data_IF_428293406354
#
_entry.id   IF_428293406354
#
_cell.length_a   1.000
_cell.length_b   1.000
_cell.length_c   1.000
_cell.angle_alpha   90.00
_cell.angle_beta   90.00
_cell.angle_gamma   90.00
#
_symmetry.space_group_name_H-M   'P 1'
#
loop_
_entity.id
_entity.type
_entity.pdbx_description
1 polymer ?
#
# COMPACT_ATOMS: atom_id res chain seq x y z
N UNK A 1 11.53 26.38 13.28
CA UNK A 1 10.19 26.85 13.10
C UNK A 1 9.47 26.16 12.17
N UNK A 2 9.94 25.64 11.08
CA UNK A 2 9.35 24.35 9.71
C UNK A 2 8.78 23.29 10.73
N UNK A 3 8.95 22.66 11.80
CA UNK A 3 8.42 21.74 12.30
C UNK A 3 7.30 21.79 13.05
N UNK A 4 6.76 22.84 13.19
CA UNK A 4 5.28 23.10 14.06
C UNK A 4 4.50 23.27 12.52
N UNK A 5 5.13 23.63 11.26
CA UNK A 5 4.06 23.45 10.31
C UNK A 5 4.22 22.07 9.52
N UNK A 6 4.58 21.18 9.51
CA UNK A 6 4.58 19.88 9.14
C UNK A 6 3.83 19.14 10.05
N UNK A 7 3.97 19.91 11.50
CA UNK A 7 2.88 18.61 12.29
C UNK A 7 1.63 19.19 12.06
N UNK A 8 1.00 20.60 12.21
CA UNK A 8 0.18 20.72 11.53
C UNK A 8 -0.87 20.09 10.38
N UNK A 9 0.02 19.88 9.60
CA UNK A 9 -0.71 19.28 8.17
C UNK A 9 -1.17 18.28 8.55
N UNK A 10 -0.45 17.34 9.84
CA UNK A 10 -0.56 15.61 9.79
C UNK A 10 -2.00 15.91 10.95
N UNK A 11 -2.74 16.53 11.13
CA UNK A 11 -3.91 16.57 12.23
C UNK A 11 -5.11 16.91 10.89
N UNK A 12 -5.33 16.30 10.89
CA UNK A 12 -7.12 16.25 9.93
C UNK A 12 -8.02 16.44 11.20
N UNK A 13 -9.08 17.16 10.52
CA UNK A 13 -10.49 17.32 11.24
C UNK A 13 -11.95 17.02 10.62
N UNK A 14 -12.61 16.35 10.97
CA UNK A 14 -13.89 16.33 10.51
C UNK A 14 -14.90 17.44 11.34
N UNK A 15 -16.33 17.59 10.69
CA UNK A 15 -16.77 18.71 11.78
C UNK A 15 -16.80 18.99 12.96
N UNK A 16 -16.56 17.71 14.14
CA UNK A 16 -16.22 17.67 15.45
C UNK A 16 -15.13 16.99 16.32
N UNK A 17 -14.64 16.63 15.36
CA UNK A 17 -13.55 15.93 15.98
C UNK A 17 -11.97 16.05 14.71
N UNK A 18 -11.06 16.24 15.98
CA UNK A 18 -9.85 16.08 15.01
C UNK A 18 -8.89 14.85 15.21
N UNK A 19 -8.41 14.60 14.41
CA UNK A 19 -7.68 12.74 14.23
C UNK A 19 -6.02 13.26 13.71
N UNK A 20 -5.40 12.00 14.29
CA UNK A 20 -4.34 11.55 13.23
C UNK A 20 -4.36 10.15 13.37
N UNK A 21 -5.29 9.34 12.11
CA UNK A 21 -5.06 7.96 12.48
C UNK A 21 -4.01 7.68 10.88
N UNK A 22 -3.01 7.48 11.33
CA UNK A 22 -1.86 6.93 9.98
C UNK A 22 -1.74 5.74 10.23
N UNK A 23 -2.01 5.11 9.07
CA UNK A 23 -1.39 3.29 8.77
C UNK A 23 -0.47 3.41 7.73
N UNK A 24 0.52 2.19 8.28
CA UNK A 24 1.59 1.20 7.30
C UNK A 24 0.95 0.07 6.49
N UNK A 25 0.18 -0.15 5.55
CA UNK A 25 -0.68 -1.30 5.16
C UNK A 25 0.39 -1.65 4.08
N UNK A 26 0.54 -2.50 3.70
CA UNK A 26 1.13 -3.37 2.58
C UNK A 26 0.08 -4.95 2.35
N UNK A 27 0.40 -4.67 1.05
CA UNK A 27 -1.12 -6.12 0.82
C UNK A 27 -0.60 -6.54 -0.87
N UNK A 28 -0.33 -7.08 -1.24
CA UNK A 28 -0.09 -8.74 -2.45
C UNK A 28 -0.96 -8.78 -3.32
N UNK A 29 -0.70 -9.22 -4.58
CA UNK A 29 -1.18 -9.71 -5.58
C UNK A 29 -1.02 -11.32 -5.09
N UNK A 30 -2.52 -12.00 -5.68
CA UNK A 30 -2.33 -13.35 -5.48
C UNK A 30 -1.56 -14.22 -5.65
N UNK A 31 -0.52 -15.71 -4.30
CA UNK A 31 0.49 -16.30 -4.71
C UNK A 31 1.25 -15.29 -5.22
N UNK A 32 1.91 -13.93 -4.69
CA UNK A 32 2.81 -12.99 -4.82
C UNK A 32 3.57 -12.73 -6.06
N UNK A 33 2.63 -12.95 -6.91
CA UNK A 33 3.43 -12.92 -8.48
C UNK A 33 3.63 -11.80 -8.59
N UNK A 34 4.83 -11.76 -9.31
CA UNK A 34 5.32 -10.20 -9.82
C UNK A 34 4.96 -9.33 -11.33
N UNK A 35 3.61 -9.13 -11.09
CA UNK A 35 2.97 -9.11 -12.34
C UNK A 35 2.91 -7.27 -12.15
N UNK A 36 3.23 -6.52 -11.15
CA UNK A 36 3.22 -4.64 -11.31
C UNK A 36 4.43 -4.25 -11.83
N UNK A 37 3.72 -4.66 -13.05
CA UNK A 37 5.00 -3.74 -13.94
C UNK A 37 4.54 -2.60 -15.39
N UNK A 38 4.75 -1.82 -16.08
CA UNK A 38 4.54 -1.03 -17.31
C UNK A 38 3.01 -0.55 -16.80
N UNK A 39 1.86 -0.67 -17.87
CA UNK A 39 1.01 -0.21 -17.86
C UNK A 39 -0.21 -0.50 -16.36
N UNK A 40 -0.06 -2.27 -16.08
CA UNK A 40 -0.62 -2.44 -15.08
C UNK A 40 -0.24 -1.48 -13.79
N UNK A 41 1.26 -1.21 -13.62
CA UNK A 41 1.63 -0.57 -12.30
C UNK A 41 0.60 0.93 -12.06
N UNK A 42 0.55 1.60 -13.49
CA UNK A 42 0.20 2.90 -13.56
C UNK A 42 -1.26 2.87 -13.20
N UNK A 43 -1.85 1.59 -13.76
CA UNK A 43 -3.50 2.04 -13.90
C UNK A 43 -3.78 1.12 -12.07
N UNK A 44 -3.34 0.21 -11.52
CA UNK A 44 -3.22 -0.01 -10.22
C UNK A 44 -2.98 1.28 -9.14
N UNK A 45 -2.34 2.25 -9.66
CA UNK A 45 -1.50 3.42 -8.32
C UNK A 45 -2.81 4.40 -9.31
N UNK A 46 -3.11 4.49 -10.19
CA UNK A 46 -4.74 5.41 -10.24
C UNK A 46 -5.98 4.85 -9.72
N UNK A 47 -6.21 3.53 -9.84
CA UNK A 47 -7.23 3.04 -8.82
C UNK A 47 -7.65 2.96 -7.79
N UNK A 48 -5.82 2.96 -7.04
CA UNK A 48 -5.89 3.19 -6.05
C UNK A 48 -5.94 4.41 -5.23
N UNK A 49 -5.58 5.28 -5.68
CA UNK A 49 -5.36 6.91 -5.77
C UNK A 49 -7.20 6.68 -5.68
N UNK A 50 -7.82 6.83 -6.43
CA UNK A 50 -9.42 6.98 -6.86
C UNK A 50 -10.13 6.06 -5.96
N UNK A 51 -9.79 5.63 -5.24
CA UNK A 51 -10.65 4.81 -4.34
C UNK A 51 -10.31 5.06 -3.05
N UNK A 52 -9.54 5.53 -2.78
CA UNK A 52 -8.58 6.63 -1.08
C UNK A 52 -9.56 7.34 -1.39
N UNK A 53 -9.48 8.04 -2.30
CA UNK A 53 -10.38 9.56 -2.42
C UNK A 53 -11.50 9.37 -1.83
N UNK A 54 -12.52 8.46 -3.03
CA UNK A 54 -13.84 8.04 -2.82
C UNK A 54 -13.91 7.97 -1.18
N UNK A 55 -13.11 7.35 -0.15
CA UNK A 55 -13.34 6.68 1.06
C UNK A 55 -13.02 8.15 2.10
N UNK A 56 -12.37 9.43 1.53
CA UNK A 56 -11.55 10.33 2.13
C UNK A 56 -10.90 9.66 2.72
N UNK A 57 -9.67 8.81 2.13
CA UNK A 57 -8.55 8.59 2.70
C UNK A 57 -7.32 9.18 2.02
N UNK A 58 -6.26 9.95 2.55
CA UNK A 58 -5.07 10.52 1.61
C UNK A 58 -4.08 9.45 1.80
N UNK A 59 -3.53 9.32 1.02
CA UNK A 59 -2.37 8.69 0.46
C UNK A 59 -1.32 10.02 1.11
N UNK A 60 -0.65 9.44 1.93
CA UNK A 60 0.92 10.44 2.26
C UNK A 60 2.04 9.64 1.46
N UNK A 61 2.29 8.41 1.21
CA UNK A 61 3.41 7.80 0.77
C UNK A 61 2.62 6.40 0.03
N UNK A 62 2.98 6.37 -0.88
CA UNK A 62 2.88 4.84 -1.88
C UNK A 62 3.60 4.79 -2.54
N UNK A 63 4.05 2.82 -2.76
CA UNK A 63 4.96 2.45 -4.19
C UNK A 63 4.20 1.17 -4.45
N UNK A 64 4.11 1.17 -5.58
CA UNK A 64 4.21 -0.49 -6.11
C UNK A 64 4.95 -0.91 -6.66
N UNK A 65 5.50 -2.49 -6.09
CA UNK A 65 6.39 -3.05 -6.21
C UNK A 65 5.69 -4.08 -6.74
N UNK A 66 6.88 -5.05 -7.28
CA UNK A 66 6.56 -5.96 -8.47
C UNK A 66 5.08 -6.93 -7.60
N UNK A 67 5.63 -7.39 -6.97
CA UNK A 67 5.09 -8.14 -6.07
C UNK A 67 4.01 -7.49 -4.86
N UNK A 68 3.90 -6.42 -4.74
CA UNK A 68 2.98 -5.99 -3.24
C UNK A 68 3.05 -4.38 -3.20
N UNK A 69 2.34 -3.87 -2.34
CA UNK A 69 1.88 -2.43 -2.27
C UNK A 69 2.33 -2.50 -1.26
N UNK A 70 2.68 -0.90 -1.06
CA UNK A 70 3.38 -0.39 0.41
C UNK A 70 2.52 0.79 0.32
N UNK A 71 1.71 1.01 1.42
CA UNK A 71 0.68 2.20 1.84
C UNK A 71 0.78 2.88 2.55
N UNK A 72 0.91 4.31 3.04
CA UNK A 72 0.59 5.16 4.33
C UNK A 72 0.47 5.52 4.18
N UNK A 73 -1.19 5.70 4.59
CA UNK A 73 -2.30 6.29 4.88
C UNK A 73 -2.79 7.01 5.79
N UNK A 74 -3.86 8.32 6.02
CA UNK A 74 -4.47 8.80 6.97
C UNK A 74 -6.30 8.39 6.75
N UNK A 75 -6.33 7.91 7.64
CA UNK A 75 -7.65 6.65 7.73
C UNK A 75 -8.86 7.70 8.39
N UNK A 76 -10.07 8.37 8.24
CA UNK A 76 -11.15 9.26 9.08
C UNK A 76 -11.41 8.14 10.18
N UNK A 77 -11.48 8.85 11.51
CA UNK A 77 -11.98 8.06 12.46
C UNK A 77 -13.25 7.11 12.39
N UNK A 78 -13.92 7.72 11.41
CA UNK A 78 -15.64 6.42 10.96
C UNK A 78 -15.67 5.65 10.55
N UNK A 79 -14.14 5.06 10.24
CA UNK A 79 -13.65 4.24 8.74
C UNK A 79 -12.49 3.37 9.32
N UNK A 80 -13.25 1.99 9.73
CA UNK A 80 -12.64 1.58 10.08
C UNK A 80 -11.27 0.57 8.96
N UNK A 81 -9.87 0.19 9.30
CA UNK A 81 -9.48 -0.10 8.53
C UNK A 81 -9.93 -1.83 7.97
N UNK A 82 -10.42 -2.71 8.67
CA UNK A 82 -11.26 -3.68 7.86
C UNK A 82 -12.33 -3.28 6.52
N UNK A 83 -12.75 -2.00 6.86
CA UNK A 83 -13.58 -1.67 6.44
C UNK A 83 -13.04 -1.31 4.99
N UNK A 84 -12.04 -0.36 4.97
CA UNK A 84 -11.21 0.52 3.96
C UNK A 84 -11.02 -0.84 3.14
N UNK A 85 -9.79 -1.82 3.76
CA UNK A 85 -9.41 -2.67 3.41
C UNK A 85 -9.92 -3.41 2.43
N UNK A 86 -11.17 -4.12 2.57
CA UNK A 86 -12.08 -4.47 1.87
C UNK A 86 -12.73 -4.01 0.77
N UNK A 87 -13.06 -2.75 0.42
CA UNK A 87 -13.56 -1.73 -0.33
C UNK A 87 -12.28 -1.51 -1.03
N UNK A 88 -11.14 -1.05 -0.75
CA UNK A 88 -9.91 -0.89 -1.77
C UNK A 88 -9.74 -2.14 -2.32
N UNK A 89 -9.47 -3.18 -1.71
CA UNK A 89 -9.01 -4.68 -2.40
C UNK A 89 -10.46 -4.82 -3.35
N UNK A 90 -11.58 -5.41 -2.85
CA UNK A 90 -12.76 -5.55 -3.49
C UNK A 90 -12.84 -5.35 -4.92
N UNK A 91 -12.91 -3.57 -4.89
CA UNK A 91 -13.36 -2.30 -5.61
C UNK A 91 -12.06 -2.61 -7.11
N UNK A 92 -10.78 -2.43 -6.50
CA UNK A 92 -9.53 -2.35 -7.27
C UNK A 92 -9.62 -3.82 -8.37
N UNK A 93 -9.67 -5.03 -7.20
CA UNK A 93 -9.62 -5.92 -8.14
C UNK A 93 -10.54 -6.00 -9.27
N UNK A 94 -12.11 -5.54 -9.15
CA UNK A 94 -13.09 -5.47 -10.21
C UNK A 94 -12.55 -4.29 -11.77
N UNK A 95 -12.07 -3.48 -11.08
CA UNK A 95 -11.28 -2.29 -12.10
C UNK A 95 -10.10 -2.50 -12.93
N UNK A 96 -9.11 -3.49 -12.18
CA UNK A 96 -8.04 -4.19 -12.54
C UNK A 96 -8.42 -5.27 -13.91
N UNK A 97 -9.36 -6.14 -13.70
CA UNK A 97 -9.46 -6.93 -14.29
C UNK A 97 -10.52 -6.62 -15.81
N UNK A 98 -11.42 -5.11 -15.41
CA UNK A 98 -11.78 -4.35 -16.40
C UNK A 98 -10.78 -3.87 -17.31
N UNK A 99 -9.65 -3.42 -16.91
CA UNK A 99 -8.79 -2.76 -17.75
C UNK A 99 -7.40 -4.06 -18.32
N UNK A 100 -7.32 -4.84 -17.50
CA UNK A 100 -6.70 -5.92 -17.76
C UNK A 100 -7.48 -7.22 -18.07
N UNK A 101 -8.15 -7.58 -18.75
CA UNK A 101 -8.93 -8.90 -18.99
C UNK A 101 -8.57 -9.85 -19.05
N UNK A 102 -6.88 -10.41 -19.69
CA UNK A 102 -6.34 -11.09 -20.00
C UNK A 102 -6.04 -11.81 -18.10
N UNK A 103 -5.75 -10.90 -17.43
CA UNK A 103 -5.39 -11.33 -15.41
C UNK A 103 -6.55 -12.03 -14.91
N UNK A 104 -7.59 -11.70 -15.76
CA UNK A 104 -8.41 -12.29 -15.24
C UNK A 104 -8.79 -14.15 -15.53
N UNK A 105 -8.63 -14.81 -16.52
CA UNK A 105 -7.97 -16.00 -17.02
C UNK A 105 -6.98 -16.62 -15.70
N UNK A 106 -5.86 -15.34 -15.69
CA UNK A 106 -4.54 -16.48 -14.94
C UNK A 106 -5.04 -16.31 -13.49
N UNK A 107 -5.77 -15.21 -12.69
CA UNK A 107 -6.07 -15.41 -11.32
C UNK A 107 -7.08 -16.56 -10.67
N UNK A 108 -8.05 -16.48 -12.28
CA UNK A 108 -9.26 -17.99 -11.92
C UNK A 108 -10.21 -17.55 -11.25
N UNK A 109 -10.26 -15.96 -10.50
CA UNK A 109 -11.62 -15.47 -9.65
C UNK A 109 -11.21 -14.11 -9.39
N UNK A 110 -12.33 -13.71 -9.25
CA UNK A 110 -12.56 -11.86 -8.97
C UNK A 110 -11.61 -11.49 -8.37
N UNK A 111 -11.04 -11.92 -7.45
CA UNK A 111 -9.85 -11.59 -6.45
C UNK A 111 -8.32 -11.81 -7.14
N UNK A 112 -7.96 -10.53 -7.18
CA UNK A 112 -6.01 -9.78 -7.81
C UNK A 112 -5.93 -10.42 -6.52
N UNK A 113 -5.85 -9.64 -5.60
CA UNK A 113 -5.21 -9.62 -4.17
C UNK A 113 -5.13 -10.84 -3.29
N UNK A 114 -4.25 -11.30 -2.92
CA UNK A 114 -4.49 -12.48 -1.56
C UNK A 114 -5.38 -11.91 -0.80
N UNK A 115 -5.61 -13.17 0.04
CA UNK A 115 -6.13 -12.82 1.56
C UNK A 115 -5.54 -12.03 2.21
N UNK A 116 -6.11 -11.10 3.32
CA UNK A 116 -5.33 -10.80 4.31
C UNK A 116 -4.66 -9.36 3.90
N UNK A 117 -4.06 -8.73 4.64
CA UNK A 117 -2.86 -8.26 4.42
C UNK A 117 -2.00 -7.20 6.17
N UNK A 118 -0.86 -6.84 6.34
CA UNK A 118 -0.20 -6.21 6.87
C UNK A 118 -0.66 -4.79 7.07
N UNK A 119 -0.97 -4.74 8.29
CA UNK A 119 -1.26 -3.06 8.95
C UNK A 119 -0.27 -2.84 9.89
N UNK A 120 0.15 -1.64 10.44
CA UNK A 120 0.57 -0.90 11.58
C UNK A 120 0.19 0.18 11.67
N UNK A 121 0.34 1.08 12.85
CA UNK A 121 -0.45 2.14 13.50
C UNK A 121 1.18 2.88 13.66
N UNK A 122 0.47 4.53 12.53
CA UNK A 122 2.23 5.02 12.52
C UNK A 122 1.98 6.23 13.57
N UNK A 123 3.06 6.19 14.85
CA UNK A 123 3.05 7.30 15.23
C UNK A 123 3.80 8.30 14.73
N UNK A 124 4.77 9.17 15.99
CA UNK A 124 5.56 10.20 15.25
C UNK A 124 6.54 9.86 14.15
N UNK A 125 6.63 8.86 14.36
CA UNK A 125 7.84 8.38 13.11
C UNK A 125 8.05 8.27 11.41
N UNK A 126 6.71 8.94 11.75
CA UNK A 126 6.15 8.62 9.85
C UNK A 126 7.43 9.07 9.08
N UNK A 127 8.45 10.09 9.11
CA UNK A 127 9.56 10.48 8.06
C UNK A 127 10.35 9.24 7.98
N UNK A 128 10.76 8.22 8.83
CA UNK A 128 11.28 6.77 8.82
C UNK A 128 10.68 5.74 8.28
N UNK A 129 9.13 5.86 8.31
CA UNK A 129 8.53 4.81 7.46
C UNK A 129 8.49 5.25 5.95
N UNK A 130 8.09 7.04 6.10
CA UNK A 130 7.87 7.26 4.50
C UNK A 130 9.34 6.78 3.75
N UNK A 131 10.22 7.22 4.29
CA UNK A 131 11.78 6.75 3.98
C UNK A 131 12.38 5.24 3.64
N UNK A 132 11.66 4.65 4.77
CA UNK A 132 11.73 2.76 4.44
C UNK A 132 10.76 2.54 3.28
N UNK A 133 9.39 3.09 3.02
CA UNK A 133 8.81 2.76 1.90
C UNK A 133 9.54 2.93 0.23
N UNK A 134 9.98 4.38 0.50
CA UNK A 134 11.06 4.95 -0.86
C UNK A 134 12.13 4.37 -0.68
N UNK A 135 13.21 3.70 0.10
CA UNK A 135 14.28 3.09 0.26
C UNK A 135 13.73 1.14 -0.46
N UNK A 136 13.14 0.90 0.03
CA UNK A 136 12.33 -0.20 -0.37
C UNK A 136 12.50 -0.44 -1.95
N UNK A 137 11.77 0.55 -2.71
CA UNK A 137 12.20 0.50 -3.99
C UNK A 137 13.33 0.45 -4.22
N UNK A 138 14.58 1.11 -4.17
CA UNK A 138 15.27 1.31 -4.53
C UNK A 138 16.35 0.06 -4.13
N UNK A 139 15.86 -1.05 -3.12
CA UNK A 139 16.46 -2.48 -2.94
C UNK A 139 16.00 -3.50 -3.63
N UNK A 140 14.52 -3.27 -4.26
CA UNK A 140 13.79 -4.18 -4.89
C UNK A 140 14.53 -4.28 -6.21
N UNK A 141 14.75 -3.11 -6.79
CA UNK A 141 15.51 -2.31 -8.02
C UNK A 141 16.94 -3.43 -7.97
N UNK A 142 17.33 -3.50 -6.83
CA UNK A 142 18.79 -3.88 -6.73
C UNK A 142 18.54 -5.65 -6.90
N UNK A 143 17.73 -5.71 -5.94
CA UNK A 143 17.51 -7.31 -5.76
C UNK A 143 16.86 -8.18 -6.79
N UNK A 144 16.15 -7.70 -8.41
CA UNK A 144 15.83 -8.22 -9.69
C UNK A 144 17.12 -8.54 -9.66
N UNK A 145 18.07 -7.92 -9.70
CA UNK A 145 19.57 -8.81 -10.18
C UNK A 145 20.43 -9.54 -9.09
N UNK A 146 19.94 -9.24 -8.00
CA UNK A 146 21.04 -10.54 -7.18
C UNK A 146 19.60 -11.12 -6.91
N UNK A 147 20.16 -12.53 -6.47
CA UNK A 147 19.05 -13.46 -6.69
C UNK A 147 18.08 -13.67 -5.64
N UNK A 148 17.29 -14.65 -5.75
CA UNK A 148 16.18 -14.66 -4.50
C UNK A 148 16.20 -15.05 -2.89
N UNK A 149 17.99 -15.12 -2.25
CA UNK A 149 18.22 -14.98 -1.27
C UNK A 149 18.04 -14.05 -0.17
N UNK A 150 17.80 -12.60 -0.97
CA UNK A 150 17.71 -12.04 -0.19
C UNK A 150 16.76 -11.13 0.41
N UNK A 151 15.62 -11.65 -0.09
CA UNK A 151 13.98 -10.88 -0.24
C UNK A 151 13.68 -10.52 1.22
N UNK A 152 13.94 -9.33 1.37
CA UNK A 152 12.68 -8.94 2.72
C UNK A 152 11.25 -9.37 2.82
N UNK A 153 10.88 -10.11 3.54
CA UNK A 153 9.45 -10.44 3.90
C UNK A 153 8.72 -9.08 3.97
N UNK A 154 8.02 -8.62 3.07
CA UNK A 154 7.03 -6.97 3.49
C UNK A 154 6.05 -7.52 4.34
N UNK A 155 5.86 -8.61 4.75
CA UNK A 155 4.74 -8.75 5.82
C UNK A 155 5.81 -8.93 7.37
N UNK A 156 6.78 -9.49 7.49
CA UNK A 156 7.68 -9.20 8.81
C UNK A 156 8.94 -8.14 8.94
N UNK A 157 8.83 -7.28 7.84
CA UNK A 157 9.95 -6.66 7.96
C UNK A 157 11.78 -7.30 8.21
N UNK A 158 11.43 -8.72 8.57
CA UNK A 158 12.68 -9.60 8.59
C UNK A 158 13.60 -9.71 7.25
N UNK A 159 14.83 -8.84 7.24
CA UNK A 159 15.75 -9.12 6.49
C UNK A 159 16.09 -10.83 7.09
N UNK A 160 15.95 -11.82 5.99
CA UNK A 160 16.52 -12.93 6.27
C UNK A 160 17.56 -12.62 7.48
N UNK A 161 17.77 -13.17 8.60
CA UNK A 161 18.64 -13.42 9.35
C UNK A 161 19.15 -14.36 8.45
N UNK A 162 20.29 -14.57 7.93
CA UNK A 162 21.02 -15.64 7.64
C UNK A 162 21.37 -16.39 8.91
N UNK A 163 20.78 -17.85 8.50
CA UNK A 163 21.04 -18.79 9.33
C UNK A 163 22.92 -19.39 9.24
#
# INVERSE_FOLDING_TARGET
>A
MQIKKEERNEIKSTSHSRYRCQYHIIFAPKSRRKEIYGQLKKDIGEILRTLCKQKNVEILEAEACADHIHMLVSIPPYLSVAQFMGFLKGKSSLMIFDRHANLKYKYGSRNFWCRGYYVDTVGRNKKIIAEHIRNQLEEDYAADQISIKEYVDPFTGDKNKKA
#
